data_IF_396916927275
#
_entry.id   IF_396916927275
#
_cell.length_a   1.000
_cell.length_b   1.000
_cell.length_c   1.000
_cell.angle_alpha   90.00
_cell.angle_beta   90.00
_cell.angle_gamma   90.00
#
_symmetry.space_group_name_H-M   'P 1'
#
loop_
_entity.id
_entity.type
_entity.pdbx_description
1 polymer ?
#
# COMPACT_ATOMS: atom_id res chain seq x y z
N UNK A 1 20.68 -0.75 12.82
CA UNK A 1 20.58 -0.43 10.62
C UNK A 1 20.56 1.04 10.89
N UNK A 2 21.34 2.16 9.88
CA UNK A 2 21.35 2.67 9.89
C UNK A 2 20.30 3.47 8.78
N UNK A 3 19.49 4.29 8.87
CA UNK A 3 18.82 5.34 7.92
C UNK A 3 19.64 5.99 6.58
N UNK A 4 20.06 5.37 5.94
CA UNK A 4 20.44 6.07 4.77
C UNK A 4 19.81 7.27 3.65
N UNK A 5 20.18 8.33 3.07
CA UNK A 5 19.14 8.93 2.44
C UNK A 5 18.37 8.01 1.74
N UNK A 6 19.13 7.18 0.63
CA UNK A 6 18.53 6.06 -0.34
C UNK A 6 17.42 5.32 0.44
N UNK A 7 17.22 5.33 1.54
CA UNK A 7 16.43 4.34 1.99
C UNK A 7 14.99 5.02 2.29
N UNK A 8 15.54 6.17 2.92
CA UNK A 8 14.48 7.14 3.57
C UNK A 8 13.35 7.61 2.03
N UNK A 9 14.12 7.82 1.41
CA UNK A 9 13.51 8.28 0.05
C UNK A 9 12.54 6.86 -0.47
N UNK A 10 12.97 5.80 -0.78
CA UNK A 10 12.44 4.49 -0.69
C UNK A 10 11.44 4.38 0.09
N UNK A 11 11.29 4.32 1.06
CA UNK A 11 10.57 4.84 2.32
C UNK A 11 9.25 5.21 2.29
N UNK A 12 9.87 6.58 1.55
CA UNK A 12 8.62 7.93 1.58
C UNK A 12 7.81 8.06 -0.01
N UNK A 13 8.21 7.33 -0.91
CA UNK A 13 7.72 7.15 -2.32
C UNK A 13 6.51 6.79 -2.11
N UNK A 14 6.48 5.31 -1.66
CA UNK A 14 5.14 4.74 -1.77
C UNK A 14 3.75 5.56 -1.07
N UNK A 15 4.04 6.17 0.43
CA UNK A 15 2.93 6.78 0.66
C UNK A 15 2.66 8.21 0.05
N UNK A 16 3.68 9.23 -0.33
CA UNK A 16 3.54 9.99 -1.47
C UNK A 16 2.80 9.48 -2.50
N UNK A 17 3.14 8.53 -3.26
CA UNK A 17 2.62 8.12 -4.61
C UNK A 17 1.06 7.95 -4.23
N UNK A 18 0.86 6.97 -3.28
CA UNK A 18 -0.72 6.51 -2.86
C UNK A 18 -1.09 7.81 -2.37
N UNK A 19 -0.63 8.58 -1.47
CA UNK A 19 -1.66 9.80 -1.60
C UNK A 19 -2.10 10.29 -2.59
N UNK A 20 -1.70 10.76 -3.68
CA UNK A 20 -2.03 11.13 -4.94
C UNK A 20 -2.57 10.00 -5.46
N UNK A 21 -2.80 8.62 -5.47
CA UNK A 21 -4.05 7.63 -6.05
C UNK A 21 -5.53 7.88 -5.25
N UNK A 22 -5.25 8.44 -4.36
CA UNK A 22 -6.35 8.40 -3.22
C UNK A 22 -6.88 10.12 -3.78
N UNK A 23 -6.18 10.60 -3.94
CA UNK A 23 -6.95 11.95 -4.74
C UNK A 23 -7.16 12.23 -5.67
N UNK A 24 -6.63 11.06 -6.73
CA UNK A 24 -6.71 11.27 -7.98
C UNK A 24 -8.36 9.98 -8.13
N UNK A 25 -8.23 9.13 -7.66
CA UNK A 25 -9.52 8.26 -7.63
C UNK A 25 -10.41 9.28 -7.18
N UNK A 26 -10.54 10.38 -6.45
CA UNK A 26 -12.06 11.25 -6.40
C UNK A 26 -12.16 11.86 -6.90
N UNK A 27 -11.61 12.28 -8.09
CA UNK A 27 -11.10 12.97 -9.59
C UNK A 27 -11.92 12.07 -10.89
N UNK A 28 -11.72 10.63 -10.60
CA UNK A 28 -12.77 9.88 -11.47
C UNK A 28 -13.86 9.43 -10.99
N UNK A 29 -14.58 9.54 -9.73
CA UNK A 29 -16.00 8.99 -9.55
C UNK A 29 -16.78 9.24 -10.49
N UNK A 30 -17.70 8.89 -11.08
CA UNK A 30 -19.03 9.22 -12.14
C UNK A 30 -18.12 9.31 -13.84
N UNK A 31 -16.82 8.65 -13.91
CA UNK A 31 -15.96 8.37 -15.17
C UNK A 31 -15.83 7.21 -15.30
N UNK A 32 -15.33 6.30 -14.52
CA UNK A 32 -14.69 4.85 -14.53
C UNK A 32 -15.68 4.09 -13.32
N UNK A 33 -16.36 2.86 -13.57
CA UNK A 33 -16.54 2.04 -12.38
C UNK A 33 -15.19 1.64 -11.80
N UNK A 34 -15.01 1.43 -10.17
CA UNK A 34 -14.17 1.12 -9.82
C UNK A 34 -12.94 -0.27 -9.76
N UNK A 35 -13.43 -0.99 -9.96
CA UNK A 35 -13.12 -2.26 -10.27
C UNK A 35 -12.28 -2.36 -11.71
N UNK A 36 -12.92 -1.73 -12.78
CA UNK A 36 -12.78 -1.35 -14.07
C UNK A 36 -11.33 -0.53 -14.22
N UNK A 37 -11.43 0.57 -13.25
CA UNK A 37 -10.88 1.25 -13.31
C UNK A 37 -9.03 0.18 -12.66
N UNK A 38 -9.48 -0.32 -11.56
CA UNK A 38 -8.32 -0.97 -10.76
C UNK A 38 -7.90 -2.25 -11.88
N UNK A 39 -8.42 -2.57 -12.85
CA UNK A 39 -8.31 -3.49 -14.01
C UNK A 39 -7.57 -3.01 -15.00
N UNK A 40 -7.89 -1.90 -15.37
CA UNK A 40 -7.42 -0.81 -16.88
C UNK A 40 -6.01 -0.37 -15.60
N UNK A 41 -5.44 -0.16 -14.44
CA UNK A 41 -4.42 0.14 -13.95
C UNK A 41 -3.36 -0.89 -14.51
N UNK A 42 -3.85 -2.39 -13.84
CA UNK A 42 -2.92 -3.09 -13.65
C UNK A 42 -2.60 -3.92 -15.42
N UNK A 43 -3.60 -3.70 -16.30
CA UNK A 43 -3.22 -3.63 -17.55
C UNK A 43 -2.07 -3.04 -18.45
N UNK A 44 -2.20 -1.89 -17.67
CA UNK A 44 -1.34 -0.66 -17.92
C UNK A 44 0.37 -0.97 -18.00
N UNK A 45 0.00 -1.40 -16.47
CA UNK A 45 1.57 -1.89 -15.75
C UNK A 45 1.88 -3.05 -16.08
N UNK A 46 1.10 -4.20 -16.67
CA UNK A 46 1.70 -5.57 -17.14
C UNK A 46 2.61 -4.67 -18.91
N UNK A 47 1.77 -4.46 -19.63
CA UNK A 47 2.04 -3.69 -20.78
C UNK A 47 2.82 -2.86 -20.41
N UNK A 48 3.32 -1.86 -19.79
CA UNK A 48 5.16 -0.84 -19.78
C UNK A 48 6.21 -1.69 -19.18
N UNK A 49 5.43 -2.69 -18.20
CA UNK A 49 6.38 -3.65 -17.79
C UNK A 49 7.27 -4.98 -19.14
N UNK A 50 5.94 -5.43 -19.72
CA UNK A 50 6.31 -6.28 -20.66
C UNK A 50 7.39 -6.23 -21.50
N UNK A 51 8.32 -4.71 -22.34
CA UNK A 51 9.07 -5.12 -23.18
C UNK A 51 10.41 -5.28 -22.41
N UNK A 52 10.47 -4.81 -20.71
CA UNK A 52 11.72 -4.89 -20.28
C UNK A 52 11.70 -5.83 -19.28
N UNK A 53 10.51 -6.72 -18.90
CA UNK A 53 10.67 -8.04 -18.30
C UNK A 53 9.78 -9.32 -18.87
N UNK A 54 10.20 -9.28 -20.11
CA UNK A 54 9.54 -10.61 -20.92
C UNK A 54 10.10 -11.58 -20.70
N UNK A 55 11.03 -11.37 -20.89
CA UNK A 55 12.54 -13.21 -20.44
C UNK A 55 12.05 -13.71 -19.02
N UNK A 56 11.67 -12.79 -18.25
CA UNK A 56 10.90 -13.78 -16.76
C UNK A 56 10.16 -14.29 -17.01
N UNK A 57 9.62 -14.46 -18.14
CA UNK A 57 8.42 -16.05 -18.38
C UNK A 57 9.15 -17.40 -19.08
N UNK A 58 10.59 -17.10 -19.36
CA UNK A 58 11.25 -17.64 -19.94
C UNK A 58 12.53 -18.55 -18.83
N UNK A 59 12.08 -19.67 -18.23
CA UNK A 59 11.16 -21.04 -18.56
C UNK A 59 10.02 -20.95 -18.44
N UNK A 60 8.84 -21.11 -18.72
CA UNK A 60 8.31 -20.77 -18.08
C UNK A 60 8.10 -21.71 -16.53
N UNK A 61 8.44 -23.07 -16.48
CA UNK A 61 8.65 -24.21 -15.45
C UNK A 61 8.82 -23.20 -14.44
N UNK A 62 9.33 -22.44 -13.75
CA UNK A 62 10.08 -21.92 -12.88
C UNK A 62 9.11 -20.71 -12.31
N UNK A 63 7.74 -20.27 -13.57
CA UNK A 63 6.93 -19.43 -13.06
C UNK A 63 5.68 -20.52 -12.49
N UNK A 64 5.74 -21.64 -13.02
CA UNK A 64 4.58 -22.94 -12.47
C UNK A 64 5.44 -22.95 -11.57
N UNK A 65 6.13 -23.46 -10.91
CA UNK A 65 6.96 -24.48 -9.88
C UNK A 65 6.36 -23.42 -8.73
N UNK A 66 6.20 -21.78 -9.21
CA UNK A 66 6.38 -21.01 -8.01
C UNK A 66 4.94 -20.56 -7.83
N UNK A 67 3.73 -21.14 -8.88
CA UNK A 67 2.65 -20.56 -8.80
C UNK A 67 1.50 -20.58 -7.33
N UNK A 68 1.53 -20.92 -6.43
CA UNK A 68 1.22 -20.61 -5.41
C UNK A 68 1.44 -19.44 -4.79
N UNK A 69 3.17 -19.05 -4.60
CA UNK A 69 3.41 -17.97 -3.83
C UNK A 69 3.11 -16.78 -4.67
N UNK A 70 3.36 -16.56 -6.01
CA UNK A 70 3.49 -15.40 -7.09
C UNK A 70 1.06 -15.63 -7.34
N UNK A 71 0.24 -16.30 -6.64
CA UNK A 71 -1.08 -15.99 -6.81
C UNK A 71 -1.25 -15.86 -5.91
N UNK A 72 -0.66 -16.19 -4.97
CA UNK A 72 -1.00 -15.24 -2.88
C UNK A 72 -0.59 -13.94 -3.45
N UNK A 73 0.55 -13.61 -3.13
CA UNK A 73 1.18 -12.46 -3.72
C UNK A 73 0.71 -11.73 -4.88
N UNK A 74 0.31 -12.27 -5.72
CA UNK A 74 -0.77 -11.21 -6.75
C UNK A 74 -1.97 -10.73 -6.55
N UNK A 75 -2.72 -11.84 -5.78
CA UNK A 75 -4.02 -11.60 -5.13
C UNK A 75 -3.85 -10.82 -4.20
N UNK A 76 -3.25 -11.09 -3.07
CA UNK A 76 -2.90 -9.87 -1.68
C UNK A 76 -2.95 -8.67 -2.25
N UNK A 77 -1.32 -8.18 -2.97
CA UNK A 77 -1.33 -6.83 -3.41
C UNK A 77 -2.35 -6.29 -4.77
N UNK A 78 -2.27 -6.68 -5.96
CA UNK A 78 -2.52 -6.74 -7.04
C UNK A 78 -4.23 -6.37 -7.15
N UNK A 79 -4.87 -7.58 -6.65
CA UNK A 79 -6.81 -7.39 -6.68
C UNK A 79 -7.03 -7.26 -5.52
N UNK A 80 -7.04 -7.80 -4.60
CA UNK A 80 -7.59 -8.03 -3.48
C UNK A 80 -7.91 -6.38 -2.76
N UNK A 81 -6.59 -6.03 -2.63
CA UNK A 81 -6.03 -4.61 -1.41
C UNK A 81 -7.18 -3.50 -2.37
N UNK A 82 -6.97 -3.60 -3.68
CA UNK A 82 -7.60 -2.49 -3.99
C UNK A 82 -9.41 -2.67 -4.35
N UNK A 83 -9.59 -3.45 -4.87
CA UNK A 83 -10.88 -4.15 -4.29
C UNK A 83 -12.59 -3.95 -3.30
N UNK A 84 -11.40 -4.72 -2.64
CA UNK A 84 -11.35 -4.84 -1.07
C UNK A 84 -11.54 -3.47 -0.33
N UNK A 85 -11.06 -2.24 -0.92
CA UNK A 85 -10.34 -0.41 -0.57
C UNK A 85 -12.00 0.20 -1.60
N UNK A 86 -12.37 -0.06 -2.85
CA UNK A 86 -13.45 0.55 -3.19
C UNK A 86 -14.73 -0.23 -3.02
N UNK A 87 -15.02 -1.35 -2.45
CA UNK A 87 -16.00 -1.97 -1.36
C UNK A 87 -16.16 -1.39 -0.39
N UNK A 88 -15.63 -1.20 0.63
CA UNK A 88 -14.91 -0.28 1.52
C UNK A 88 -15.85 1.04 1.86
N UNK A 89 -15.33 1.74 0.51
CA UNK A 89 -15.50 3.40 0.14
C UNK A 89 -16.91 3.40 -0.68
N UNK A 90 -17.47 2.53 -1.17
CA UNK A 90 -19.15 2.61 -1.37
C UNK A 90 -19.36 2.07 -0.39
N UNK A 91 -19.19 1.22 1.34
CA UNK A 91 -20.11 1.33 1.93
C UNK A 91 -19.97 1.63 3.51
N UNK A 92 -18.82 2.63 3.52
CA UNK A 92 -18.51 3.04 4.47
C UNK A 92 -17.75 4.30 4.43
N UNK A 93 -18.07 5.21 5.68
CA UNK A 93 -17.50 6.55 5.58
C UNK A 93 -16.25 6.78 5.60
N UNK A 94 -15.72 7.39 4.57
CA UNK A 94 -14.11 7.77 4.24
C UNK A 94 -13.29 7.87 5.62
N UNK A 95 -13.85 8.28 6.50
CA UNK A 95 -13.25 8.53 7.68
C UNK A 95 -13.01 6.89 8.84
N UNK A 96 -13.59 6.37 8.25
CA UNK A 96 -13.76 4.96 8.94
C UNK A 96 -12.58 3.96 8.09
N UNK A 97 -12.85 4.26 6.85
CA UNK A 97 -11.89 3.30 5.65
C UNK A 97 -10.57 3.80 6.15
N UNK A 98 -9.91 5.26 6.39
CA UNK A 98 -9.12 5.71 6.33
C UNK A 98 -8.19 5.25 7.55
N UNK A 99 -9.15 6.06 8.75
CA UNK A 99 -8.56 4.94 10.18
C UNK A 99 -8.46 3.40 10.50
N UNK A 100 -8.87 2.57 9.86
CA UNK A 100 -8.90 1.05 9.05
C UNK A 100 -7.54 0.73 8.33
N UNK A 101 -7.63 1.56 7.68
CA UNK A 101 -6.49 1.63 6.71
C UNK A 101 -5.23 1.71 7.65
N UNK A 102 -4.85 3.03 8.41
CA UNK A 102 -4.00 3.44 9.21
C UNK A 102 -3.63 2.71 10.03
N UNK A 103 -4.67 1.38 10.89
CA UNK A 103 -4.35 0.22 11.32
C UNK A 103 -3.19 -0.77 11.07
N UNK A 104 -2.84 -0.80 9.73
CA UNK A 104 -1.35 -1.32 9.08
C UNK A 104 -0.45 -1.90 9.83
N UNK A 105 -0.25 -0.71 10.46
CA UNK A 105 1.12 -0.42 11.66
C UNK A 105 0.90 -1.97 12.78
N UNK A 106 -0.37 -1.95 12.96
CA UNK A 106 -0.31 -2.75 14.29
C UNK A 106 -0.85 -4.27 13.49
N UNK A 107 -1.28 -4.66 11.97
CA UNK A 107 -1.13 -5.41 11.77
C UNK A 107 0.18 -5.74 11.22
N UNK A 108 1.15 -5.20 11.04
CA UNK A 108 2.20 -5.51 10.29
C UNK A 108 2.62 -6.37 11.65
N UNK A 109 2.99 -6.12 12.57
CA UNK A 109 3.77 -6.41 13.71
C UNK A 109 2.99 -7.67 14.34
N UNK A 110 1.70 -7.68 14.54
CA UNK A 110 0.82 -9.19 14.92
C UNK A 110 1.27 -9.69 13.69
N UNK A 111 1.11 -9.93 12.06
CA UNK A 111 1.35 -10.36 11.51
C UNK A 111 2.58 -10.91 11.76
N UNK A 112 3.68 -10.76 11.73
CA UNK A 112 5.34 -10.60 12.33
C UNK A 112 5.22 -11.45 13.34
N UNK A 113 4.85 -10.76 14.64
CA UNK A 113 4.58 -11.77 15.79
C UNK A 113 3.99 -12.83 15.70
N UNK A 114 2.71 -13.43 14.96
CA UNK A 114 2.40 -15.06 15.02
C UNK A 114 2.56 -15.63 13.95
N UNK A 115 3.04 -15.47 12.54
CA UNK A 115 3.25 -16.11 11.67
C UNK A 115 4.78 -16.49 11.70
N UNK A 116 5.46 -15.25 11.65
CA UNK A 116 6.94 -14.64 11.37
C UNK A 116 7.79 -15.30 12.58
N UNK A 117 7.32 -15.03 13.99
CA UNK A 117 8.37 -15.53 15.32
C UNK A 117 8.87 -13.96 15.57
N UNK A 118 8.34 -13.15 14.66
CA UNK A 118 9.46 -11.75 14.93
C UNK A 118 8.59 -10.88 16.67
N UNK A 119 9.19 -10.34 17.42
CA UNK A 119 8.69 -9.63 18.30
C UNK A 119 9.26 -8.40 18.14
N UNK A 120 8.14 -6.92 18.37
CA UNK A 120 8.82 -6.36 18.23
C UNK A 120 9.47 -5.50 19.45
N UNK A 121 10.42 -4.53 19.59
CA UNK A 121 11.08 -4.43 20.36
C UNK A 121 9.96 -3.18 21.34
N UNK A 122 10.49 -2.60 22.66
CA UNK A 122 9.86 -1.95 23.07
C UNK A 122 9.57 -0.21 22.29
N UNK A 123 10.92 0.12 21.68
CA UNK A 123 10.79 1.73 21.19
C UNK A 123 10.27 1.18 19.42
N UNK A 124 9.91 0.19 18.88
CA UNK A 124 9.18 0.18 18.05
C UNK A 124 7.22 0.11 17.73
N UNK A 125 7.24 -0.12 19.13
CA UNK A 125 5.78 -0.06 19.88
C UNK A 125 5.50 0.83 20.38
N UNK A 126 6.02 1.91 20.72
CA UNK A 126 5.98 3.38 21.07
C UNK A 126 6.22 4.28 19.26
N UNK A 127 6.81 4.13 19.08
CA UNK A 127 6.72 4.49 17.31
C UNK A 127 5.45 4.37 16.53
N UNK A 128 4.95 2.82 16.83
CA UNK A 128 3.73 2.40 15.98
C UNK A 128 2.73 3.40 16.74
N UNK A 129 2.20 3.51 18.12
CA UNK A 129 1.63 4.38 18.84
C UNK A 129 1.63 5.92 18.62
N UNK A 130 2.93 6.36 18.70
CA UNK A 130 2.73 7.21 17.95
C UNK A 130 2.43 8.24 16.42
N UNK A 131 3.28 7.24 15.63
CA UNK A 131 2.19 6.68 14.00
C UNK A 131 0.97 6.72 14.23
N UNK A 132 0.47 6.41 14.71
CA UNK A 132 -1.20 5.93 14.97
C UNK A 132 -1.94 7.24 15.55
N UNK A 133 -1.11 7.84 16.57
CA UNK A 133 -1.69 9.18 17.21
C UNK A 133 -1.88 10.14 16.21
N UNK A 134 -0.82 10.75 15.43
CA UNK A 134 -0.27 11.17 14.29
C UNK A 134 -1.44 11.31 13.28
N UNK A 135 -1.94 10.33 12.57
CA UNK A 135 -2.91 9.66 11.86
C UNK A 135 -4.05 10.05 12.47
N UNK A 136 -4.50 10.09 13.09
CA UNK A 136 -5.15 10.17 14.15
C UNK A 136 -5.50 11.32 14.15
N UNK A 137 -4.76 12.44 14.25
CA UNK A 137 -4.59 13.72 14.46
C UNK A 137 -5.31 14.71 13.10
N UNK A 138 -4.05 14.13 11.98
CA UNK A 138 -4.83 14.65 10.05
C UNK A 138 -6.14 14.27 10.34
N UNK A 139 -6.58 12.86 10.60
CA UNK A 139 -8.23 12.50 10.28
C UNK A 139 -9.14 13.00 10.66
N UNK A 140 -8.85 13.44 12.24
CA UNK A 140 -9.74 14.26 13.04
C UNK A 140 -9.99 15.44 12.46
N UNK A 141 -8.83 16.14 12.15
CA UNK A 141 -8.95 17.45 11.97
C UNK A 141 -8.43 18.33 13.41
N UNK A 142 -7.58 17.37 14.37
CA UNK A 142 -7.03 17.69 15.47
C UNK A 142 -8.37 17.75 17.11
N UNK A 143 -9.50 17.27 16.18
CA UNK A 143 -10.84 17.05 17.18
C UNK A 143 -10.80 15.72 18.22
N UNK A 144 -11.08 15.65 19.27
CA UNK A 144 -11.45 14.13 19.94
C UNK A 144 -12.87 14.00 19.81
N UNK A 145 -13.43 14.72 20.01
CA UNK A 145 -14.96 14.56 19.21
C UNK A 145 -14.94 13.93 17.84
N UNK A 146 -14.56 14.54 16.98
CA UNK A 146 -14.52 13.63 15.72
C UNK A 146 -14.37 12.35 15.58
N UNK A 147 -13.12 12.17 16.45
CA UNK A 147 -12.69 10.56 16.38
C UNK A 147 -13.72 9.54 17.90
N UNK A 148 -14.51 9.90 18.86
CA UNK A 148 -15.32 9.74 19.73
C UNK A 148 -16.85 9.34 18.88
N UNK A 149 -17.05 10.26 17.39
CA UNK A 149 -18.08 10.10 16.85
C UNK A 149 -17.87 8.77 15.88
N UNK A 150 -16.82 8.23 15.59
CA UNK A 150 -17.03 7.25 14.46
C UNK A 150 -17.64 5.75 14.84
N UNK A 151 -18.48 5.72 13.92
CA UNK A 151 -19.34 3.97 14.04
C UNK A 151 -19.01 3.18 13.54
N UNK A 152 -18.14 2.08 14.13
CA UNK A 152 -17.83 1.14 12.67
C UNK A 152 -18.78 0.55 12.24
N UNK A 153 -19.19 0.11 10.59
CA UNK A 153 -20.21 -0.61 10.15
C UNK A 153 -19.80 -1.28 9.58
N UNK A 154 -20.79 -2.55 8.75
CA UNK A 154 -20.02 -4.14 8.20
C UNK A 154 -19.13 -3.56 7.17
N UNK A 155 -19.33 -2.60 6.66
CA UNK A 155 -18.01 -2.22 5.28
C UNK A 155 -16.76 -2.10 5.80
N UNK A 156 -16.78 -1.80 7.08
CA UNK A 156 -15.57 -1.31 7.64
C UNK A 156 -14.28 -2.38 7.81
N UNK A 157 -15.03 -4.07 7.19
CA UNK A 157 -14.16 -5.08 7.21
C UNK A 157 -13.85 -5.54 5.58
N UNK A 158 -14.31 -5.25 4.84
CA UNK A 158 -13.74 -5.13 3.77
C UNK A 158 -12.00 -4.09 3.95
N UNK A 159 -11.99 -3.04 4.31
CA UNK A 159 -10.61 -2.60 4.21
C UNK A 159 -9.52 -3.44 5.46
N UNK A 160 -10.48 -3.69 6.40
CA UNK A 160 -9.76 -4.73 7.22
C UNK A 160 -9.14 -5.84 6.50
N UNK A 161 -9.67 -6.74 6.08
CA UNK A 161 -9.47 -7.30 5.25
C UNK A 161 -7.95 -7.31 4.63
N UNK A 162 -8.27 -5.94 3.66
CA UNK A 162 -7.65 -5.52 2.86
C UNK A 162 -5.75 -5.11 3.21
N UNK A 163 -6.10 -4.51 4.35
CA UNK A 163 -5.17 -4.43 5.50
C UNK A 163 -3.76 -5.37 6.03
N UNK A 164 -4.81 -6.15 6.85
CA UNK A 164 -3.94 -7.60 7.23
C UNK A 164 -3.47 -8.68 5.80
N UNK A 165 -4.29 -8.55 4.65
CA UNK A 165 -3.73 -8.94 3.54
C UNK A 165 -2.13 -8.32 2.77
N UNK A 166 -2.47 -7.11 3.10
CA UNK A 166 -1.07 -6.10 2.81
C UNK A 166 0.02 -6.32 3.92
N UNK A 167 -0.56 -6.46 5.09
CA UNK A 167 0.80 -6.97 6.12
C UNK A 167 0.80 -8.46 5.86
N UNK A 168 0.49 -9.23 5.72
CA UNK A 168 0.71 -10.66 5.06
C UNK A 168 1.82 -10.62 3.76
N UNK A 169 1.19 -9.90 2.60
CA UNK A 169 2.15 -9.47 1.46
C UNK A 169 3.03 -9.24 1.60
N UNK A 170 3.73 -7.85 2.54
CA UNK A 170 4.66 -7.28 2.92
C UNK A 170 5.97 -8.56 3.60
N UNK A 171 5.30 -8.92 4.39
CA UNK A 171 6.22 -10.24 5.16
C UNK A 171 6.67 -10.99 4.80
N UNK A 172 5.55 -11.78 3.17
CA UNK A 172 6.13 -12.19 2.43
C UNK A 172 7.40 -11.80 1.39
N UNK A 173 7.36 -10.50 1.17
CA UNK A 173 8.25 -10.18 0.30
C UNK A 173 9.69 -9.62 1.44
N UNK A 174 9.36 -9.64 3.17
CA UNK A 174 10.53 -9.82 3.03
C UNK A 174 11.27 -11.09 4.05
N UNK A 175 10.19 -12.53 3.70
CA UNK A 175 10.71 -13.30 4.35
C UNK A 175 10.17 -14.05 3.53
N UNK A 176 10.51 -14.45 2.09
CA UNK A 176 9.57 -15.56 1.56
C UNK A 176 10.02 -16.87 1.53
N UNK A 177 9.40 -17.53 1.33
CA UNK A 177 9.61 -19.03 1.42
C UNK A 177 11.05 -19.83 0.66
N UNK A 178 11.28 -20.73 1.27
CA UNK A 178 12.69 -21.49 1.09
C UNK A 178 12.87 -21.45 -0.51
N UNK A 179 12.05 -21.48 -1.77
CA UNK A 179 12.20 -22.01 -2.90
C UNK A 179 12.15 -20.24 -3.32
N UNK A 180 12.12 -19.27 -2.89
CA UNK A 180 12.19 -17.93 -3.09
C UNK A 180 13.64 -17.07 -2.88
N UNK A 181 14.65 -17.85 -2.19
CA UNK A 181 15.52 -17.51 -1.00
C UNK A 181 16.77 -17.76 -1.90
N UNK A 182 17.55 -17.04 -1.74
CA UNK A 182 19.14 -17.05 -1.92
C UNK A 182 19.54 -17.96 -3.25
N UNK A 183 20.17 -19.15 -3.45
CA UNK A 183 20.56 -20.23 -4.88
C UNK A 183 19.17 -20.72 -5.54
N UNK A 184 17.85 -21.12 -4.41
CA UNK A 184 16.75 -21.45 -4.98
C UNK A 184 15.77 -20.33 -5.71
N UNK A 185 16.66 -18.83 -5.35
CA UNK A 185 14.91 -18.07 -5.96
C UNK A 185 15.35 -17.58 -7.50
N UNK A 186 15.15 -17.38 -8.70
CA UNK A 186 14.82 -17.12 -10.00
C UNK A 186 15.90 -15.93 -9.52
N UNK A 187 16.87 -16.03 -10.74
CA UNK A 187 17.03 -14.59 -11.50
C UNK A 187 16.08 -13.86 -11.99
N UNK A 188 14.79 -13.11 -11.16
CA UNK A 188 14.06 -12.18 -11.77
C UNK A 188 14.70 -10.73 -11.08
N UNK A 189 14.64 -9.93 -11.78
CA UNK A 189 14.58 -8.50 -11.37
C UNK A 189 13.95 -8.07 -10.93
N UNK A 190 13.58 -6.65 -10.00
CA UNK A 190 12.70 -6.20 -10.01
C UNK A 190 11.10 -6.63 -10.75
N UNK A 191 11.76 -5.98 -11.93
CA UNK A 191 10.44 -5.34 -13.13
C UNK A 191 9.90 -7.11 -13.21
N UNK A 192 10.98 -8.13 -13.22
CA UNK A 192 10.35 -9.20 -13.52
C UNK A 192 9.31 -9.75 -12.46
N UNK A 193 10.09 -9.80 -11.05
CA UNK A 193 8.65 -10.12 -10.26
C UNK A 193 7.58 -9.45 -10.20
N UNK A 194 7.84 -8.03 -10.59
CA UNK A 194 6.23 -7.36 -10.50
C UNK A 194 5.42 -7.40 -11.48
N UNK A 195 6.13 -7.76 -12.83
CA UNK A 195 5.52 -8.00 -14.07
C UNK A 195 4.68 -9.82 -13.80
N UNK A 196 4.98 -10.60 -13.22
CA UNK A 196 4.61 -11.65 -12.97
C UNK A 196 3.53 -11.98 -11.84
N UNK A 197 3.90 -11.21 -10.79
CA UNK A 197 2.75 -10.97 -9.55
C UNK A 197 1.54 -10.00 -10.42
N UNK A 198 2.05 -9.24 -11.20
CA UNK A 198 0.73 -8.27 -12.24
C UNK A 198 -0.28 -9.34 -13.03
N UNK A 199 0.45 -9.96 -13.42
CA UNK A 199 -0.24 -11.17 -14.20
C UNK A 199 -0.91 -12.14 -13.61
N UNK A 200 -0.60 -12.38 -12.29
CA UNK A 200 -1.76 -13.35 -11.74
C UNK A 200 -2.72 -13.22 -11.03
N UNK A 201 -2.48 -11.50 -10.44
CA UNK A 201 -3.21 -10.26 -10.02
C UNK A 201 -4.24 -10.05 -10.88
N UNK A 202 -3.92 -9.93 -12.33
CA UNK A 202 -5.12 -9.60 -12.88
C UNK A 202 -6.26 -10.44 -13.13
N UNK A 203 -6.00 -11.66 -12.69
CA UNK A 203 -7.31 -12.42 -12.89
C UNK A 203 -7.92 -12.36 -11.88
N UNK A 204 -7.39 -11.58 -10.75
CA UNK A 204 -8.85 -11.66 -9.54
C UNK A 204 -9.02 -10.37 -10.30
N UNK A 205 -8.25 -9.22 -10.67
CA UNK A 205 -9.29 -7.73 -11.39
C UNK A 205 -9.91 -7.74 -12.38
N UNK A 206 -9.68 -9.06 -13.44
CA UNK A 206 -10.66 -9.28 -14.02
C UNK A 206 -11.90 -9.75 -13.80
N UNK A 207 -11.52 -10.78 -13.00
CA UNK A 207 -12.94 -11.08 -12.20
C UNK A 207 -13.75 -9.97 -11.57
N UNK A 208 -13.21 -9.30 -10.79
CA UNK A 208 -14.16 -8.62 -10.16
C UNK A 208 -14.60 -7.28 -11.01
N UNK A 209 -14.16 -6.74 -12.28
CA UNK A 209 -14.67 -5.89 -13.20
C UNK A 209 -15.51 -6.62 -13.86
N UNK A 210 -15.55 -8.04 -14.35
CA UNK A 210 -16.37 -8.70 -15.29
C UNK A 210 -17.91 -8.95 -13.94
N UNK A 211 -17.49 -9.14 -12.92
CA UNK A 211 -18.81 -8.81 -11.72
C UNK A 211 -19.36 -7.69 -11.74
N UNK A 212 -18.62 -6.74 -11.87
CA UNK A 212 -19.20 -4.98 -12.05
C UNK A 212 -20.08 -4.62 -13.21
N UNK A 213 -19.01 -5.37 -14.20
CA UNK A 213 -20.05 -5.11 -15.52
C UNK A 213 -21.31 -5.80 -15.83
N UNK A 214 -21.18 -7.13 -14.84
CA UNK A 214 -22.26 -8.03 -14.96
C UNK A 214 -23.28 -7.37 -14.15
N UNK A 215 -23.50 -6.78 -13.37
CA UNK A 215 -23.93 -5.68 -12.14
C UNK A 215 -24.70 -4.37 -12.99
N UNK A 216 -24.08 -4.29 -14.11
CA UNK A 216 -24.76 -2.80 -14.48
C UNK A 216 -24.41 -1.93 -14.53
N UNK A 217 -22.73 -1.86 -14.04
CA UNK A 217 -22.01 -1.20 -14.18
C UNK A 217 -22.07 0.73 -15.44
N UNK A 218 -22.02 1.60 -15.12
CA UNK A 218 -21.75 2.77 -15.73
C UNK A 218 -21.29 2.49 -16.98
N UNK A 219 -21.12 3.07 -18.26
CA UNK A 219 -20.37 3.32 -19.32
C UNK A 219 -18.78 4.06 -19.02
N UNK A 220 -17.86 3.90 -19.34
CA UNK A 220 -16.39 4.37 -19.21
C UNK A 220 -16.31 6.22 -20.17
N UNK A 221 -16.28 7.24 -19.53
CA UNK A 221 -16.55 8.40 -20.12
C UNK A 221 -15.18 8.82 -20.45
N UNK A 222 -14.44 8.87 -21.39
CA UNK A 222 -13.45 9.19 -21.90
C UNK A 222 -12.97 10.43 -21.73
N UNK A 223 -11.98 10.58 -21.46
CA UNK A 223 -11.75 12.23 -21.05
C UNK A 223 -9.80 12.15 -21.19
N UNK A 224 -9.28 13.06 -21.08
CA UNK A 224 -7.71 13.16 -20.88
C UNK A 224 -7.42 13.41 -19.44
N UNK A 225 -8.37 13.85 -18.57
CA UNK A 225 -8.21 13.46 -17.57
C UNK A 225 -7.81 12.21 -16.65
N UNK A 226 -9.13 11.34 -17.57
CA UNK A 226 -8.87 9.87 -17.53
C UNK A 226 -7.53 9.19 -17.50
N UNK A 227 -6.99 9.70 -18.83
CA UNK A 227 -5.77 8.99 -19.20
C UNK A 227 -4.67 9.63 -18.54
N UNK A 228 -4.84 10.82 -17.99
CA UNK A 228 -3.74 11.42 -17.25
C UNK A 228 -3.72 10.73 -15.76
N UNK A 229 -4.71 10.66 -15.12
CA UNK A 229 -4.70 9.63 -14.02
C UNK A 229 -4.34 8.13 -14.02
N UNK A 230 -4.83 7.72 -14.60
CA UNK A 230 -4.75 6.24 -15.65
C UNK A 230 -3.12 6.06 -15.46
N UNK A 231 -2.38 7.10 -16.13
CA UNK A 231 -0.66 7.10 -16.53
C UNK A 231 -0.16 7.22 -15.10
N UNK A 232 -0.83 8.30 -13.74
CA UNK A 232 -0.33 8.49 -12.42
C UNK A 232 -0.34 7.61 -11.75
N UNK A 233 -1.43 6.58 -11.51
CA UNK A 233 -2.00 5.78 -10.89
C UNK A 233 -1.10 4.25 -11.34
N UNK A 234 -1.31 4.29 -12.84
CA UNK A 234 -0.04 2.54 -13.21
C UNK A 234 1.09 3.05 -12.84
N UNK A 235 1.67 4.39 -13.29
CA UNK A 235 3.00 4.39 -13.20
C UNK A 235 3.97 4.94 -11.78
N UNK A 236 2.98 5.89 -10.85
CA UNK A 236 3.56 6.40 -10.03
C UNK A 236 3.08 5.47 -9.25
N UNK A 237 2.21 5.05 -8.83
CA UNK A 237 1.02 4.80 -7.37
C UNK A 237 1.29 3.04 -7.40
N UNK A 238 1.36 2.48 -8.73
CA UNK A 238 1.42 1.33 -9.02
C UNK A 238 3.54 0.70 -8.95
N UNK A 239 3.89 1.06 -10.01
CA UNK A 239 5.46 0.21 -10.73
C UNK A 239 6.43 1.19 -9.53
N UNK A 240 6.55 2.78 -9.57
CA UNK A 240 7.54 3.41 -8.72
C UNK A 240 6.99 2.82 -6.68
N UNK A 241 6.13 3.16 -6.20
CA UNK A 241 5.49 2.83 -5.08
C UNK A 241 5.94 0.98 -4.87
N UNK A 242 5.28 0.43 -5.89
CA UNK A 242 5.58 -1.25 -5.64
C UNK A 242 6.97 -1.65 -5.81
N UNK A 243 7.93 -1.09 -6.65
CA UNK A 243 9.26 -1.53 -6.36
C UNK A 243 9.71 -0.76 -5.20
N UNK A 244 9.20 0.67 -4.62
CA UNK A 244 10.66 1.19 -3.29
C UNK A 244 9.24 0.62 -2.10
N UNK A 245 8.74 -0.15 -2.70
CA UNK A 245 7.69 -0.60 -1.23
C UNK A 245 8.12 -2.00 -0.84
N UNK A 246 8.60 -2.99 -2.05
CA UNK A 246 9.45 -4.27 -1.98
C UNK A 246 10.87 -3.85 -1.70
N UNK A 247 11.53 -3.01 -1.79
CA UNK A 247 12.99 -2.71 -1.33
C UNK A 247 13.24 -1.74 0.42
N UNK A 248 11.88 -1.32 0.59
CA UNK A 248 12.13 -0.32 1.69
C UNK A 248 11.77 -1.68 2.94
N UNK A 249 10.93 -2.82 2.23
CA UNK A 249 10.23 -4.14 2.92
C UNK A 249 11.55 -4.89 3.23
N UNK A 250 12.13 -5.01 1.85
CA UNK A 250 12.99 -6.28 2.27
C UNK A 250 14.19 -5.43 2.87
N UNK A 251 14.62 -4.23 3.11
CA UNK A 251 16.07 -3.18 3.35
C UNK A 251 15.54 -3.18 5.16
N UNK A 252 14.44 -2.58 5.42
CA UNK A 252 14.17 -2.17 6.29
C UNK A 252 13.64 -3.01 7.54
N UNK A 253 12.79 -3.91 6.73
CA UNK A 253 11.52 -4.62 7.74
C UNK A 253 10.23 -4.15 7.49
N UNK A 254 8.95 -4.75 7.44
CA UNK A 254 7.89 -4.54 7.01
C UNK A 254 7.23 -3.74 8.39
N UNK A 255 7.69 -3.55 9.58
CA UNK A 255 7.44 -2.45 10.37
C UNK A 255 7.82 -1.35 10.84
N UNK A 256 8.83 -0.89 9.83
CA UNK A 256 9.05 0.33 9.44
C UNK A 256 8.75 1.01 8.51
N UNK A 257 8.52 0.21 6.88
CA UNK A 257 7.91 0.51 6.31
C UNK A 257 6.53 0.65 6.23
N UNK A 258 6.20 0.26 7.40
CA UNK A 258 4.06 0.78 7.45
C UNK A 258 4.38 1.73 8.20
N UNK A 259 4.90 2.07 9.35
CA UNK A 259 5.51 3.15 10.15
C UNK A 259 5.74 4.17 9.01
N UNK A 260 6.33 4.42 8.14
CA UNK A 260 6.62 5.50 7.44
C UNK A 260 5.19 5.56 6.44
N UNK A 261 4.53 5.04 6.00
CA UNK A 261 2.99 4.77 5.37
C UNK A 261 2.13 5.64 5.75
N UNK A 262 2.62 5.72 7.32
CA UNK A 262 1.76 6.93 7.96
C UNK A 262 1.54 8.32 7.60
N UNK A 263 2.76 8.28 6.72
CA UNK A 263 3.00 10.00 5.94
C UNK A 263 1.60 10.01 4.69
N UNK A 264 1.13 9.31 4.89
CA UNK A 264 0.01 8.74 3.80
C UNK A 264 -1.25 9.89 3.44
N UNK A 265 -1.75 9.71 4.85
CA UNK A 265 -2.93 10.84 5.12
C UNK A 265 -2.38 12.00 5.23
N UNK A 266 -0.77 12.72 6.11
CA UNK A 266 -0.80 14.19 5.68
C UNK A 266 0.11 14.44 4.57
N UNK A 267 0.70 13.54 3.84
CA UNK A 267 1.00 13.79 2.20
C UNK A 267 -0.35 13.90 1.22
N UNK A 268 -1.63 13.63 1.77
CA UNK A 268 -2.94 13.36 1.02
C UNK A 268 -3.70 14.54 1.46
N UNK A 269 -3.24 15.10 2.73
CA UNK A 269 -4.30 16.70 3.46
C UNK A 269 -2.83 17.80 2.66
N UNK A 270 -1.33 17.84 2.96
CA UNK A 270 -0.65 18.37 2.10
C UNK A 270 -0.97 18.59 0.53
N UNK A 271 -1.22 17.75 -0.03
CA UNK A 271 -1.61 18.09 -1.77
C UNK A 271 -3.05 17.98 -1.67
N UNK A 272 -4.11 18.12 -1.16
CA UNK A 272 -5.20 18.91 -0.99
C UNK A 272 -4.89 20.17 -0.88
N UNK A 273 -4.07 20.45 -0.01
CA UNK A 273 -3.82 21.96 0.25
C UNK A 273 -3.37 23.30 -0.67
N UNK A 274 -2.11 22.35 -1.46
CA UNK A 274 -1.80 22.89 -2.37
C UNK A 274 -2.81 23.04 -3.79
N UNK A 275 -4.05 22.37 -4.14
CA UNK A 275 -4.52 22.21 -5.13
C UNK A 275 -5.52 22.75 -4.55
N UNK A 276 -6.26 23.14 -3.71
CA UNK A 276 -7.40 23.55 -3.77
C UNK A 276 -7.23 25.03 -2.71
N UNK A 277 -6.02 25.73 -2.46
CA UNK A 277 -5.60 26.51 -1.46
C UNK A 277 -6.29 27.07 -0.29
N UNK A 278 -6.04 25.67 0.20
CA UNK A 278 -6.14 25.35 1.88
C UNK A 278 -5.06 25.39 2.26
N UNK A 279 -4.97 26.58 3.52
CA UNK A 279 -4.05 26.62 4.31
C UNK A 279 -3.97 25.26 5.14
N UNK A 280 -2.50 25.03 5.36
CA UNK A 280 -1.95 24.27 6.68
C UNK A 280 -2.61 24.55 7.51
N UNK A 281 -2.86 23.58 8.55
CA UNK A 281 -3.77 24.28 9.83
C UNK A 281 -2.75 23.10 11.11
N UNK A 282 -2.56 24.16 11.98
CA UNK A 282 -1.24 23.55 13.22
C UNK A 282 -1.95 21.88 13.96
N UNK A 283 -3.18 21.11 13.21
CA UNK A 283 -3.15 19.25 13.94
C UNK A 283 -2.31 19.19 12.84
N UNK A 284 -2.10 19.38 11.19
CA UNK A 284 -1.17 19.15 10.41
C UNK A 284 0.59 18.58 10.65
N UNK A 285 0.98 20.09 11.66
CA UNK A 285 2.28 20.20 12.63
C UNK A 285 2.15 19.16 13.29
N UNK A 286 1.53 19.08 14.38
CA UNK A 286 1.23 18.12 15.27
C UNK A 286 1.69 16.34 14.96
N UNK A 287 0.31 16.36 13.70
CA UNK A 287 0.46 15.16 13.15
C UNK A 287 1.93 14.64 12.72
N UNK A 288 2.78 15.62 11.41
CA UNK A 288 4.28 15.84 11.20
C UNK A 288 4.65 15.53 12.12
N UNK A 289 4.99 16.02 13.44
CA UNK A 289 6.11 15.83 14.80
C UNK A 289 5.68 14.38 14.94
N UNK A 290 4.77 14.06 15.36
CA UNK A 290 4.15 12.84 16.00
C UNK A 290 4.64 11.97 15.07
N UNK A 291 4.38 11.91 13.96
CA UNK A 291 4.71 10.76 12.77
C UNK A 291 6.06 10.06 12.65
N UNK A 292 7.04 11.60 12.28
CA UNK A 292 8.43 11.83 12.47
C UNK A 292 9.02 11.25 13.62
N UNK A 293 8.72 12.12 14.91
CA UNK A 293 9.00 11.04 16.27
C UNK A 293 9.14 9.74 16.12
N UNK A 294 7.64 8.78 16.09
CA UNK A 294 7.57 7.92 16.14
C UNK A 294 8.83 6.73 14.87
N UNK A 295 8.86 7.84 13.56
CA UNK A 295 10.29 7.00 12.69
C UNK A 295 11.48 7.37 13.23
N UNK A 296 11.81 8.66 14.16
CA UNK A 296 13.19 8.43 15.02
C UNK A 296 13.22 7.74 16.05
N UNK A 297 12.36 7.39 16.67
CA UNK A 297 12.50 6.57 17.94
C UNK A 297 12.18 4.92 17.65
N UNK A 298 11.70 4.65 16.38
CA UNK A 298 11.77 3.08 15.90
C UNK A 298 13.26 3.28 15.53
N UNK A 299 13.89 4.13 14.84
CA UNK A 299 15.35 3.84 14.19
C UNK A 299 16.43 3.52 15.48
N UNK A 300 16.14 4.34 16.52
CA UNK A 300 17.16 4.29 17.30
C UNK A 300 17.76 2.49 18.06
N UNK A 301 16.27 2.18 17.93
CA UNK A 301 16.29 0.52 18.34
C UNK A 301 17.26 -0.39 17.87
N UNK A 302 18.02 -0.36 16.24
CA UNK A 302 18.14 -1.08 15.62
C UNK A 302 20.33 -0.63 15.24
N UNK A 303 20.30 0.16 16.07
CA UNK A 303 21.15 1.02 16.29
C UNK A 303 22.59 -0.29 17.12
N UNK A 304 21.55 -0.77 18.52
CA UNK A 304 22.63 -0.84 19.63
C UNK A 304 22.34 -2.95 19.22
N UNK A 305 21.56 -3.12 18.50
CA UNK A 305 21.56 -4.69 18.69
C UNK A 305 22.48 -5.28 17.89
N UNK A 306 23.41 -4.32 17.08
CA UNK A 306 24.58 -4.80 16.07
C UNK A 306 25.87 -4.54 17.07
N UNK A 307 25.97 -4.16 18.78
CA UNK A 307 27.19 -4.12 19.56
C UNK A 307 27.06 -4.95 20.88
N UNK A 308 26.44 -6.19 20.57
CA UNK A 308 26.21 -7.09 21.32
C UNK A 308 26.40 -8.20 20.36
#
# INVERSE_FOLDING_TARGET
MTLTPRLALLLTLPPLMWAGNATSGRMMVNQVPPMTLNLMRWVVVALVLLPFAWRVLRPWSRVVERWPYLLVAGTLSVSAYNALQYLALATSPPINVTLVACSLQVWMLAVGVVFYGVRPGGRELIGAALGLAGVATVISGGSVGTLLSVRFVPGDLYILIAVIGWAFYSWMLARPPAHMRGSARPDWDWAGFLLIQTLFGLLGCGLAASVELSAGAAAIHWSWGLVGVLAYISLGASIVAYRSWGIGVAEAGPGLAALFNNLTPLMAALMSAALLDERPQLHHLLAFALIVGGIAISLRTRSLSKSS
#
